data_IF_416395595429
#
_entry.id   IF_416395595429
#
_cell.length_a   1.000
_cell.length_b   1.000
_cell.length_c   1.000
_cell.angle_alpha   90.00
_cell.angle_beta   90.00
_cell.angle_gamma   90.00
#
_symmetry.space_group_name_H-M   'P 1'
#
loop_
_entity.id
_entity.type
_entity.pdbx_description
1 polymer ?
#
# COMPACT_ATOMS: atom_id res chain seq x y z
N UNK A 1 -8.61 -12.26 5.05
CA UNK A 1 -7.97 -11.54 4.60
C UNK A 1 -9.05 -10.37 4.90
N UNK A 2 -8.25 -8.98 5.19
CA UNK A 2 -9.00 -7.54 6.17
C UNK A 2 -8.36 -6.36 5.09
N UNK A 3 -8.96 -5.56 5.05
CA UNK A 3 -8.39 -4.26 4.91
C UNK A 3 -8.76 -3.20 5.63
N UNK A 4 -7.89 -2.13 5.97
CA UNK A 4 -7.70 -1.44 6.94
C UNK A 4 -7.69 -0.14 6.20
N UNK A 5 -8.41 1.63 6.47
CA UNK A 5 -7.57 2.64 5.69
C UNK A 5 -8.13 3.76 6.82
N UNK A 6 -7.59 4.36 6.84
CA UNK A 6 -7.45 6.12 7.81
C UNK A 6 -7.04 5.33 9.27
N UNK A 7 -6.07 6.47 9.17
CA UNK A 7 -5.16 6.49 10.63
C UNK A 7 -6.14 6.14 12.13
N UNK A 8 -6.93 6.88 12.17
CA UNK A 8 -8.17 6.52 12.89
C UNK A 8 -8.89 5.39 13.03
N UNK A 9 -8.86 4.57 12.01
CA UNK A 9 -8.85 3.00 11.91
C UNK A 9 -8.06 2.15 12.41
N UNK A 10 -6.80 2.15 11.95
CA UNK A 10 -5.59 1.71 12.53
C UNK A 10 -5.74 1.45 13.48
N UNK A 11 -5.89 2.50 14.45
CA UNK A 11 -5.20 2.37 15.95
C UNK A 11 -6.62 1.28 16.57
N UNK A 12 -7.84 0.93 16.02
CA UNK A 12 -8.91 0.39 16.47
C UNK A 12 -8.42 -1.26 16.43
N UNK A 13 -8.10 -1.08 14.98
CA UNK A 13 -7.41 -2.29 14.37
C UNK A 13 -6.42 -3.09 15.34
N UNK A 14 -5.59 -2.20 15.25
CA UNK A 14 -4.24 -2.79 16.31
C UNK A 14 -4.91 -3.35 17.73
N UNK A 15 -5.56 -2.54 18.18
CA UNK A 15 -6.44 -2.92 19.29
C UNK A 15 -6.67 -4.12 19.39
N UNK A 16 -7.64 -4.12 18.60
CA UNK A 16 -8.64 -5.52 18.30
C UNK A 16 -7.47 -6.55 18.19
N UNK A 17 -6.20 -6.51 17.19
CA UNK A 17 -5.70 -7.48 16.63
C UNK A 17 -4.48 -7.95 18.07
N UNK A 18 -4.17 -6.86 19.03
CA UNK A 18 -4.07 -7.28 20.47
C UNK A 18 -4.09 -8.31 21.27
N UNK A 19 -5.93 -7.73 21.28
CA UNK A 19 -7.27 -8.50 22.20
C UNK A 19 -6.95 -10.16 21.14
N UNK A 20 -6.98 -10.28 20.10
CA UNK A 20 -6.83 -11.96 19.96
C UNK A 20 -8.47 -11.43 19.44
N UNK A 21 -9.14 -10.39 18.68
CA UNK A 21 -10.84 -10.42 18.31
C UNK A 21 -10.95 -9.83 16.74
N UNK A 22 -9.67 -10.56 16.03
CA UNK A 22 -10.10 -10.27 14.99
C UNK A 22 -9.22 -11.60 13.67
N UNK A 23 -10.77 -12.26 13.13
CA UNK A 23 -10.36 -13.99 12.50
C UNK A 23 -9.65 -13.14 11.10
N UNK A 24 -8.61 -12.56 11.05
CA UNK A 24 -8.01 -12.54 9.77
C UNK A 24 -6.36 -12.66 9.88
N UNK A 25 -6.05 -13.81 8.50
CA UNK A 25 -4.50 -13.91 8.78
C UNK A 25 -3.49 -12.84 8.26
N UNK A 26 -4.20 -12.00 6.88
CA UNK A 26 -3.65 -11.45 6.02
C UNK A 26 -4.00 -9.98 6.16
N UNK A 27 -3.76 -8.58 6.30
CA UNK A 27 -4.28 -7.40 6.93
C UNK A 27 -3.82 -6.28 5.67
N UNK A 28 -4.05 -5.60 4.71
CA UNK A 28 -3.52 -4.73 4.19
C UNK A 28 -4.01 -3.39 4.86
N UNK A 29 -2.90 -2.59 5.32
CA UNK A 29 -3.05 -0.91 5.46
C UNK A 29 -2.84 -0.15 4.90
N UNK A 30 -4.16 0.75 4.40
CA UNK A 30 -3.96 2.14 3.69
C UNK A 30 -4.06 3.21 4.79
N UNK A 31 -3.16 4.62 4.53
CA UNK A 31 -3.05 5.72 5.32
C UNK A 31 -4.39 6.34 4.81
N UNK A 32 -4.58 7.10 3.29
CA UNK A 32 -5.66 7.72 2.78
C UNK A 32 -7.13 6.79 2.63
N UNK A 33 -7.88 7.51 2.98
CA UNK A 33 -9.53 6.78 2.59
C UNK A 33 -9.13 6.61 1.12
N UNK A 34 -9.59 5.36 0.58
CA UNK A 34 -9.85 5.25 -0.94
C UNK A 34 -8.69 4.51 -1.46
N UNK A 35 -7.54 4.73 -0.74
CA UNK A 35 -6.27 4.56 -0.98
C UNK A 35 -5.27 5.17 -2.00
N UNK A 36 -4.51 4.59 -2.82
CA UNK A 36 -3.40 5.84 -3.60
C UNK A 36 -4.53 6.93 -4.53
N UNK A 37 -5.52 6.77 -4.72
CA UNK A 37 -6.23 7.30 -5.98
C UNK A 37 -6.74 8.90 -5.26
N UNK A 38 -6.74 8.71 -3.84
CA UNK A 38 -6.76 9.72 -3.23
C UNK A 38 -6.16 10.54 -2.38
N UNK A 39 -5.07 10.17 -2.54
CA UNK A 39 -3.85 10.44 -1.92
C UNK A 39 -3.75 11.89 -1.83
N UNK A 40 -3.19 12.35 -0.84
CA UNK A 40 -2.67 14.48 -0.79
C UNK A 40 -1.98 14.71 -1.92
N UNK A 41 -1.43 14.07 -2.35
CA UNK A 41 -0.10 14.46 -3.76
C UNK A 41 -1.51 14.32 -4.97
N UNK A 42 -2.51 14.38 -4.94
CA UNK A 42 -3.27 14.09 -6.32
C UNK A 42 -3.65 15.41 -6.50
N UNK A 43 -3.68 15.57 -8.28
CA UNK A 43 -4.38 16.72 -8.77
C UNK A 43 -6.07 16.91 -8.26
N UNK A 44 -6.09 18.42 -7.58
CA UNK A 44 -7.21 18.58 -6.80
C UNK A 44 -7.81 19.35 -8.16
N UNK A 45 -9.46 19.35 -7.94
CA UNK A 45 -10.50 19.38 -9.15
C UNK A 45 -10.41 20.98 -9.29
N UNK A 46 -10.56 21.48 -10.23
CA UNK A 46 -10.41 22.62 -10.87
C UNK A 46 -11.66 22.93 -11.58
N UNK A 47 -12.24 24.14 -11.14
CA UNK A 47 -13.24 25.19 -12.16
C UNK A 47 -14.66 24.49 -11.72
N UNK A 48 -14.81 24.08 -10.42
CA UNK A 48 -15.95 23.63 -9.60
C UNK A 48 -16.45 22.35 -9.57
N UNK A 49 -15.68 21.36 -10.64
CA UNK A 49 -15.87 19.56 -10.50
C UNK A 49 -15.52 19.37 -9.19
N UNK A 50 -16.48 18.99 -8.16
CA UNK A 50 -16.50 18.04 -7.18
C UNK A 50 -15.46 16.59 -7.43
N UNK A 51 -14.39 17.12 -5.76
CA UNK A 51 -13.07 16.34 -5.65
C UNK A 51 -14.00 15.08 -5.62
N UNK A 52 -14.97 14.54 -5.31
CA UNK A 52 -15.74 13.13 -5.33
C UNK A 52 -16.08 12.26 -6.83
N UNK A 53 -16.33 13.64 -7.78
CA UNK A 53 -16.71 13.19 -9.06
C UNK A 53 -15.24 12.88 -9.93
N UNK A 54 -14.14 13.83 -9.47
CA UNK A 54 -13.03 13.59 -10.20
C UNK A 54 -12.68 12.13 -9.50
N UNK A 55 -12.80 11.75 -8.05
CA UNK A 55 -11.76 10.23 -7.99
C UNK A 55 -12.80 9.35 -8.60
N UNK A 56 -13.63 9.45 -8.67
CA UNK A 56 -14.73 8.41 -9.38
C UNK A 56 -14.13 7.76 -10.68
N UNK A 57 -13.70 9.29 -11.52
CA UNK A 57 -13.47 9.05 -12.88
C UNK A 57 -12.68 8.42 -13.06
N UNK A 58 -11.28 8.85 -11.85
CA UNK A 58 -10.24 8.47 -11.86
C UNK A 58 -9.80 7.06 -11.18
N UNK A 59 -10.73 6.28 -10.54
CA UNK A 59 -11.48 4.76 -10.40
C UNK A 59 -11.81 4.01 -11.30
N UNK A 60 -13.02 4.76 -11.97
CA UNK A 60 -13.31 4.22 -13.33
C UNK A 60 -11.57 4.03 -14.57
N UNK A 61 -10.87 5.01 -14.79
CA UNK A 61 -10.22 5.11 -15.96
C UNK A 61 -8.82 3.69 -15.28
N UNK A 62 -8.42 3.51 -13.68
CA UNK A 62 -7.91 2.50 -13.58
C UNK A 62 -8.65 1.21 -13.43
N UNK A 63 -9.76 1.00 -13.34
CA UNK A 63 -10.19 -0.44 -13.15
C UNK A 63 -10.22 -1.03 -14.52
N UNK A 64 -10.65 0.45 -15.72
CA UNK A 64 -10.09 -0.21 -16.97
C UNK A 64 -9.16 -0.88 -17.69
N UNK A 65 -7.97 -0.88 -16.72
CA UNK A 65 -6.62 -0.95 -17.06
C UNK A 65 -6.98 -2.19 -16.68
N UNK A 66 -6.49 -3.46 -17.81
CA UNK A 66 -5.66 -4.39 -17.74
C UNK A 66 -5.14 -5.40 -16.59
N UNK A 67 -5.72 -5.73 -15.83
CA UNK A 67 -4.63 -6.88 -15.14
C UNK A 67 -3.87 -7.50 -15.39
N UNK A 68 -2.42 -7.22 -15.27
CA UNK A 68 -1.88 -8.48 -15.70
C UNK A 68 -0.74 -9.05 -14.84
N UNK A 69 -1.13 -10.43 -14.89
CA UNK A 69 -0.33 -11.23 -13.94
C UNK A 69 1.78 -10.96 -14.12
N UNK A 70 1.84 -10.70 -13.00
CA UNK A 70 3.37 -10.47 -12.79
C UNK A 70 4.19 -11.75 -13.04
N UNK A 71 3.67 -13.14 -12.76
CA UNK A 71 4.40 -14.32 -12.90
C UNK A 71 4.76 -14.76 -14.29
N UNK A 72 3.56 -14.27 -15.22
CA UNK A 72 3.13 -14.64 -16.77
C UNK A 72 4.15 -13.91 -17.43
N UNK A 73 4.78 -12.83 -16.90
CA UNK A 73 5.70 -12.11 -17.50
C UNK A 73 7.18 -12.48 -17.79
N UNK A 74 7.65 -12.72 -19.04
CA UNK A 74 8.74 -13.44 -19.54
C UNK A 74 9.88 -12.35 -18.67
N UNK A 75 9.69 -10.53 -18.68
CA UNK A 75 10.96 -10.06 -18.03
C UNK A 75 11.03 -10.34 -17.13
N UNK A 76 9.88 -10.33 -16.32
CA UNK A 76 10.03 -10.73 -14.53
C UNK A 76 10.99 -11.78 -14.32
N UNK A 77 10.30 -12.61 -15.07
CA UNK A 77 11.28 -14.04 -15.38
C UNK A 77 12.72 -13.84 -15.58
N UNK A 78 13.12 -13.25 -16.69
CA UNK A 78 14.89 -13.09 -17.34
C UNK A 78 15.34 -12.23 -15.94
N UNK A 79 14.67 -11.02 -15.22
CA UNK A 79 14.64 -10.23 -14.10
C UNK A 79 15.91 -11.12 -12.61
N UNK A 80 14.47 -11.76 -12.42
CA UNK A 80 15.02 -12.79 -11.66
C UNK A 80 16.12 -14.02 -11.78
N UNK A 81 16.35 -14.79 -12.74
CA UNK A 81 17.29 -15.50 -13.34
C UNK A 81 18.19 -15.23 -13.60
N UNK A 82 18.71 -14.27 -14.47
CA UNK A 82 19.60 -13.39 -14.84
C UNK A 82 20.42 -12.50 -14.32
N UNK A 83 19.17 -11.59 -13.04
CA UNK A 83 20.08 -10.23 -12.70
C UNK A 83 19.90 -10.73 -11.04
N UNK A 84 18.50 -11.00 -10.50
CA UNK A 84 18.78 -11.54 -8.66
C UNK A 84 19.30 -12.83 -8.83
N UNK A 85 19.33 -14.12 -9.67
CA UNK A 85 19.69 -15.64 -8.94
C UNK A 85 18.65 -15.94 -8.34
N UNK A 86 16.81 -15.67 -9.05
CA UNK A 86 16.38 -16.94 -8.47
C UNK A 86 15.12 -15.87 -7.22
N UNK A 87 14.07 -16.36 -7.46
CA UNK A 87 12.94 -15.14 -6.03
C UNK A 87 13.58 -15.43 -4.21
N UNK A 88 13.94 -16.76 -4.23
CA UNK A 88 14.71 -17.07 -2.71
C UNK A 88 16.24 -16.51 -2.59
N UNK A 89 16.80 -16.02 -3.44
CA UNK A 89 18.42 -15.62 -3.64
C UNK A 89 18.22 -14.33 -2.47
N UNK A 90 19.80 -14.58 -1.99
CA UNK A 90 20.74 -13.73 -1.36
C UNK A 90 20.45 -12.08 -1.61
N UNK A 91 20.53 -11.84 -3.46
CA UNK A 91 20.38 -11.05 -3.62
C UNK A 91 19.10 -9.77 -3.97
N UNK A 92 18.00 -10.96 -4.09
CA UNK A 92 16.18 -10.53 -4.04
C UNK A 92 16.37 -10.20 -2.53
N UNK A 93 17.00 -10.47 -1.10
CA UNK A 93 16.45 -10.72 -0.44
C UNK A 93 17.11 -9.29 -0.09
N UNK A 94 18.39 -8.87 -0.18
CA UNK A 94 19.11 -7.48 -0.28
C UNK A 94 18.34 -6.36 -1.18
N UNK A 95 17.96 -6.77 -2.46
CA UNK A 95 17.85 -5.70 -3.14
C UNK A 95 15.73 -5.33 -2.95
N UNK A 96 15.10 -6.02 -2.67
CA UNK A 96 13.91 -6.10 -2.91
C UNK A 96 13.35 -6.02 -1.89
N UNK A 97 14.16 -6.49 -0.59
CA UNK A 97 13.16 -6.05 0.63
C UNK A 97 14.08 -5.20 1.95
N UNK A 98 13.26 -5.01 2.94
CA UNK A 98 13.81 -4.21 3.45
C UNK A 98 13.32 -4.24 5.45
N UNK A 99 13.76 -3.66 6.00
CA UNK A 99 13.58 -3.95 7.22
C UNK A 99 12.87 -2.60 8.18
N UNK A 100 12.01 -2.90 9.11
CA UNK A 100 11.68 -1.54 9.81
C UNK A 100 12.01 -1.76 11.27
N UNK A 101 12.39 -0.51 12.34
CA UNK A 101 12.37 -0.88 13.46
C UNK A 101 11.87 0.11 14.03
N UNK A 102 11.33 0.47 15.07
CA UNK A 102 10.75 1.23 16.30
C UNK A 102 11.49 2.64 15.97
N UNK A 103 10.86 3.59 15.87
CA UNK A 103 11.44 5.26 16.24
C UNK A 103 11.01 5.12 17.39
N UNK A 104 12.12 5.48 17.97
CA UNK A 104 11.91 6.34 19.30
C UNK A 104 11.81 7.75 19.67
N UNK A 105 10.86 7.89 19.79
CA UNK A 105 10.21 9.15 20.37
C UNK A 105 11.08 10.18 21.19
N UNK A 106 12.01 10.76 19.92
CA UNK A 106 12.84 12.05 20.54
C UNK A 106 11.28 12.49 20.96
N UNK A 107 11.56 13.33 22.41
CA UNK A 107 11.01 14.12 23.44
C UNK A 107 10.20 14.90 22.73
N UNK A 108 8.85 14.97 22.82
CA UNK A 108 8.09 16.20 22.60
C UNK A 108 8.56 17.46 22.99
N UNK A 109 9.50 17.81 21.98
CA UNK A 109 10.22 19.19 21.70
C UNK A 109 9.79 20.21 20.67
N UNK A 110 8.24 20.10 20.44
CA UNK A 110 8.40 21.65 20.01
C UNK A 110 7.07 22.32 20.53
N UNK A 111 7.61 23.03 21.20
CA UNK A 111 6.37 24.37 22.42
C UNK A 111 6.05 25.66 20.96
#
# INVERSE_FOLDING_TARGET
>A
FSFCTKFRNIQNFVQKLKRGKLPYHYVEVMACPSGCLNGGGQIRAEGGENSKDLLHRVEGLYEMARPEDPEADETIGDLYDQWLGGPASQRAQSRLHTQYHAVEKAGAGFN
#
